data_IF_650633287565
#
_entry.id   IF_650633287565
#
_cell.length_a   1.000
_cell.length_b   1.000
_cell.length_c   1.000
_cell.angle_alpha   90.00
_cell.angle_beta   90.00
_cell.angle_gamma   90.00
#
_symmetry.space_group_name_H-M   'P 1'
#
loop_
_entity.id
_entity.type
_entity.pdbx_description
1 polymer ?
#
# COMPACT_ATOMS: atom_id res chain seq x y z
N UNK A 1 -23.78 -5.01 -7.57
CA UNK A 1 -22.93 -5.58 -6.13
C UNK A 1 -22.92 -4.62 -5.12
N UNK A 2 -23.62 -4.22 -4.27
CA UNK A 2 -23.05 -3.53 -3.27
C UNK A 2 -21.97 -3.30 -2.59
N UNK A 3 -21.22 -2.00 -2.52
CA UNK A 3 -19.55 -1.95 -2.08
C UNK A 3 -20.02 -2.14 -0.29
N UNK A 4 -18.92 -3.05 0.34
CA UNK A 4 -19.09 -2.84 1.88
C UNK A 4 -18.16 -2.16 2.61
N UNK A 5 -17.97 -1.44 3.50
CA UNK A 5 -17.20 -0.70 3.92
C UNK A 5 -17.58 -1.13 5.37
N UNK A 6 -16.37 -1.42 5.94
CA UNK A 6 -15.95 -2.60 7.36
C UNK A 6 -15.59 -1.66 8.77
N UNK A 7 -15.76 -1.03 9.85
CA UNK A 7 -15.35 -0.53 10.58
C UNK A 7 -14.51 -1.68 11.58
N UNK A 8 -13.37 -1.63 11.71
CA UNK A 8 -12.28 -2.13 13.04
C UNK A 8 -11.53 -1.51 14.24
N UNK A 9 -12.03 -2.25 14.75
CA UNK A 9 -11.10 -1.53 16.07
C UNK A 9 -9.73 -1.56 16.34
N UNK A 10 -9.25 -2.59 15.46
CA UNK A 10 -7.81 -2.80 15.32
C UNK A 10 -7.09 -3.60 14.29
N UNK A 11 -5.65 -3.19 13.90
CA UNK A 11 -5.10 -3.49 12.79
C UNK A 11 -4.75 -4.96 12.78
N UNK A 12 -5.00 -5.49 14.06
CA UNK A 12 -4.86 -7.25 14.08
C UNK A 12 -5.70 -8.22 13.81
N UNK A 13 -6.74 -7.22 14.02
CA UNK A 13 -8.05 -8.07 13.08
C UNK A 13 -7.72 -8.68 11.44
N UNK A 14 -7.74 -10.18 11.91
CA UNK A 14 -7.83 -11.11 10.37
C UNK A 14 -8.78 -10.13 9.53
N UNK A 15 -9.95 -9.91 9.78
CA UNK A 15 -10.76 -8.95 8.62
C UNK A 15 -9.84 -7.72 8.23
N UNK A 16 -9.14 -6.93 8.97
CA UNK A 16 -8.23 -5.72 8.85
C UNK A 16 -7.33 -6.02 7.76
N UNK A 17 -6.85 -7.78 7.40
CA UNK A 17 -5.72 -7.72 6.81
C UNK A 17 -6.22 -8.54 5.70
N UNK A 18 -7.50 -8.77 5.40
CA UNK A 18 -7.95 -9.76 4.04
C UNK A 18 -8.74 -9.25 2.90
N UNK A 19 -7.75 -9.26 1.74
CA UNK A 19 -8.23 -8.85 0.66
C UNK A 19 -9.05 -10.14 0.53
N UNK A 20 -10.12 -8.88 -0.66
CA UNK A 20 -11.90 -9.74 -1.16
C UNK A 20 -11.54 -9.09 -2.36
N UNK A 21 -11.79 -10.05 -3.40
CA UNK A 21 -12.05 -9.82 -5.21
C UNK A 21 -13.25 -9.10 -5.30
N UNK A 22 -13.68 -8.41 -4.31
CA UNK A 22 -15.24 -7.59 -4.50
C UNK A 22 -15.24 -6.39 -4.01
N UNK A 23 -15.85 -5.09 -4.24
CA UNK A 23 -15.97 -3.67 -3.60
C UNK A 23 -16.05 -4.12 -2.01
N UNK A 24 -14.59 -3.85 -1.83
CA UNK A 24 -14.85 -4.01 -0.20
C UNK A 24 -13.43 -3.14 0.72
N UNK A 25 -13.61 -2.56 1.99
CA UNK A 25 -13.03 -1.77 2.16
C UNK A 25 -13.13 -1.85 3.75
N UNK A 26 -11.54 -2.12 4.60
CA UNK A 26 -11.40 -2.22 5.98
C UNK A 26 -11.43 -0.49 6.52
N UNK A 27 -11.93 -0.31 7.32
CA UNK A 27 -11.70 1.00 8.01
C UNK A 27 -11.07 1.03 9.43
N UNK A 28 -9.76 1.14 9.99
CA UNK A 28 -9.03 0.43 10.96
C UNK A 28 -8.51 1.83 11.85
N UNK A 29 -8.75 2.16 13.34
CA UNK A 29 -7.96 3.50 13.30
C UNK A 29 -6.42 2.63 14.00
N UNK A 30 -6.08 3.69 13.56
CA UNK A 30 -4.28 2.89 14.44
C UNK A 30 -3.59 4.71 14.73
N UNK A 31 -2.41 4.58 16.00
CA UNK A 31 -1.75 5.43 16.10
C UNK A 31 -1.21 5.69 14.98
N UNK A 32 -0.42 7.04 14.27
CA UNK A 32 -0.04 7.69 12.99
C UNK A 32 1.72 6.70 13.11
N UNK A 33 2.51 6.82 14.53
CA UNK A 33 3.74 6.25 14.54
C UNK A 33 3.75 4.80 13.85
N UNK A 34 2.59 4.08 13.98
CA UNK A 34 2.39 2.45 14.01
C UNK A 34 2.14 2.23 12.21
N UNK A 35 1.54 2.99 11.96
CA UNK A 35 1.11 2.95 10.43
C UNK A 35 1.60 2.36 9.43
N UNK A 36 2.56 2.79 9.50
CA UNK A 36 3.20 2.16 8.21
C UNK A 36 3.99 0.65 8.49
N UNK A 37 4.40 0.37 9.71
CA UNK A 37 4.62 -1.29 10.17
C UNK A 37 3.40 -1.87 10.25
N UNK A 38 2.44 -1.62 10.56
CA UNK A 38 1.03 -2.07 10.20
C UNK A 38 0.24 -2.22 8.79
N UNK A 39 0.58 -1.64 8.27
CA UNK A 39 0.08 -2.06 6.66
C UNK A 39 0.86 -2.90 5.80
N UNK A 40 2.50 -3.24 6.37
CA UNK A 40 3.27 -4.19 5.84
C UNK A 40 3.47 -4.35 4.39
N UNK A 41 3.90 -4.74 3.67
CA UNK A 41 4.24 -4.97 2.32
C UNK A 41 2.67 -4.34 1.57
N UNK A 42 2.91 -3.33 0.66
CA UNK A 42 1.65 -2.58 -0.30
C UNK A 42 2.26 -2.37 -1.43
N UNK A 43 1.25 -2.63 -2.08
CA UNK A 43 1.50 -2.03 -3.81
C UNK A 43 1.41 -0.57 -3.89
N UNK A 44 0.32 -0.18 -3.39
CA UNK A 44 0.34 1.15 -3.33
C UNK A 44 -0.22 1.80 -2.07
N UNK A 45 0.12 2.78 -2.27
CA UNK A 45 -0.11 3.93 -0.53
C UNK A 45 -0.63 5.20 -0.83
N UNK A 46 -1.75 5.93 -0.23
CA UNK A 46 -1.79 7.12 -1.01
C UNK A 46 -1.63 7.57 0.75
N UNK A 47 -1.17 8.58 0.56
CA UNK A 47 -1.09 9.26 2.56
C UNK A 47 -1.98 10.66 2.03
N UNK A 48 -2.69 11.34 3.10
CA UNK A 48 -2.97 12.54 3.26
C UNK A 48 -2.67 12.74 4.70
N UNK A 49 -1.82 13.68 4.26
CA UNK A 49 -1.07 14.16 6.07
C UNK A 49 -0.66 15.44 5.79
N UNK A 50 -0.42 16.39 6.58
CA UNK A 50 0.26 18.26 7.07
C UNK A 50 1.57 17.58 7.47
N UNK A 51 1.96 16.53 8.20
CA UNK A 51 2.97 16.18 9.13
C UNK A 51 4.53 15.92 7.80
N UNK A 52 4.70 16.23 8.01
CA UNK A 52 6.25 17.25 6.99
C UNK A 52 7.30 15.95 7.57
N UNK A 53 7.43 15.65 8.86
CA UNK A 53 8.31 13.98 9.51
C UNK A 53 7.98 13.49 9.14
N UNK A 54 6.37 12.75 9.43
CA UNK A 54 5.88 11.76 8.83
C UNK A 54 5.92 11.53 7.61
N UNK A 55 5.77 12.37 6.23
CA UNK A 55 5.70 12.71 5.23
C UNK A 55 7.35 11.67 5.11
N UNK A 56 8.52 12.11 5.38
CA UNK A 56 9.75 11.78 5.41
C UNK A 56 9.69 10.48 5.93
N UNK A 57 9.62 10.19 6.55
CA UNK A 57 9.57 8.50 7.13
C UNK A 57 8.59 8.17 6.24
N UNK A 58 7.59 7.74 5.63
CA UNK A 58 6.62 7.83 4.22
C UNK A 58 7.18 7.48 3.79
N UNK A 59 8.58 8.03 2.72
CA UNK A 59 9.14 8.17 1.43
C UNK A 59 10.50 7.52 2.02
N UNK A 60 11.08 7.26 2.81
CA UNK A 60 12.18 6.18 3.55
C UNK A 60 11.79 4.77 3.58
N UNK A 61 10.10 4.50 3.57
CA UNK A 61 9.86 3.05 4.21
C UNK A 61 10.41 2.35 2.43
N UNK A 62 10.13 1.15 2.95
CA UNK A 62 10.60 0.29 1.74
C UNK A 62 9.84 -0.78 1.62
N UNK A 63 8.75 -0.61 2.39
CA UNK A 63 7.40 -1.44 2.20
C UNK A 63 6.23 -1.30 1.54
N UNK A 64 6.41 0.11 0.41
CA UNK A 64 5.45 0.61 0.12
C UNK A 64 6.53 0.90 -1.68
N UNK A 65 5.53 0.14 -1.99
CA UNK A 65 6.16 0.17 -3.64
C UNK A 65 5.76 1.08 -4.54
N UNK A 66 4.46 2.06 -3.66
CA UNK A 66 3.68 2.97 -4.85
C UNK A 66 3.54 4.08 -4.14
N UNK A 67 4.04 5.13 -3.68
CA UNK A 67 3.64 6.04 -2.66
C UNK A 67 2.91 7.56 -3.13
N UNK A 68 1.84 7.88 -2.97
CA UNK A 68 1.02 9.23 -3.38
C UNK A 68 1.29 10.08 -2.45
N UNK A 69 1.75 11.22 -1.89
CA UNK A 69 1.47 12.72 -0.81
C UNK A 69 0.56 12.94 -1.64
N UNK A 70 -0.95 13.47 -0.31
CA UNK A 70 -2.21 14.11 -0.90
C UNK A 70 -3.31 13.33 -1.13
N UNK A 71 -4.28 13.92 -1.84
CA UNK A 71 -5.48 13.27 -1.97
C UNK A 71 -5.49 12.49 -3.65
N UNK A 72 -4.51 11.75 -3.67
CA UNK A 72 -4.02 10.91 -4.89
C UNK A 72 -5.04 9.57 -5.18
N UNK A 73 -5.84 9.55 -6.26
CA UNK A 73 -6.39 8.06 -6.00
C UNK A 73 -5.39 6.76 -6.51
N UNK A 74 -5.66 6.00 -5.58
CA UNK A 74 -4.57 4.99 -5.72
C UNK A 74 -4.55 4.20 -7.34
N UNK A 75 -5.76 4.26 -8.06
CA UNK A 75 -5.84 3.97 -9.24
C UNK A 75 -5.43 4.93 -10.66
N UNK A 76 -4.62 6.08 -10.11
CA UNK A 76 -4.15 7.31 -10.67
C UNK A 76 -2.88 6.55 -10.96
N UNK A 77 -2.51 6.62 -12.34
CA UNK A 77 -0.91 6.23 -12.85
C UNK A 77 -0.46 7.13 -13.70
N UNK A 78 0.64 7.55 -13.06
CA UNK A 78 1.79 8.25 -14.13
C UNK A 78 2.46 7.65 -14.90
N UNK A 79 1.94 7.44 -16.12
CA UNK A 79 3.30 6.87 -17.32
C UNK A 79 4.57 7.25 -17.17
N UNK A 80 5.32 8.12 -16.51
CA UNK A 80 6.70 8.44 -16.07
C UNK A 80 7.43 7.91 -15.42
N UNK A 81 6.52 7.11 -14.34
CA UNK A 81 6.98 6.51 -13.35
C UNK A 81 6.93 4.85 -13.85
N UNK A 82 7.56 3.88 -12.72
CA UNK A 82 7.35 2.76 -12.48
C UNK A 82 6.03 2.11 -12.16
N UNK A 83 4.99 1.36 -12.44
CA UNK A 83 3.65 0.96 -12.04
C UNK A 83 4.04 0.86 -10.78
N UNK A 84 4.30 -0.73 -10.28
CA UNK A 84 4.57 -1.06 -8.89
C UNK A 84 6.15 -1.51 -8.90
N UNK A 85 6.83 -0.93 -8.07
CA UNK A 85 7.77 -1.53 -7.57
C UNK A 85 9.50 -0.76 -8.54
N UNK A 86 10.49 -1.54 -8.23
CA UNK A 86 11.71 -0.31 -9.02
C UNK A 86 12.16 -1.38 -10.52
N UNK A 87 12.02 -1.46 -11.27
CA UNK A 87 12.61 -2.07 -12.70
C UNK A 87 14.03 -2.60 -12.46
N UNK A 88 14.79 -1.84 -11.53
CA UNK A 88 15.98 -2.27 -11.39
C UNK A 88 16.02 -3.77 -10.49
N UNK A 89 15.23 -3.57 -9.65
CA UNK A 89 14.77 -4.66 -8.48
C UNK A 89 14.40 -5.71 -9.34
N UNK A 90 13.52 -5.75 -10.36
CA UNK A 90 12.34 -6.67 -11.07
C UNK A 90 13.48 -6.98 -12.17
N UNK A 91 14.40 -6.14 -12.98
CA UNK A 91 15.71 -6.92 -14.02
C UNK A 91 16.59 -7.85 -13.10
N UNK A 92 17.17 -8.03 -11.74
CA UNK A 92 17.92 -8.40 -11.28
C UNK A 92 17.35 -9.04 -10.20
N UNK A 93 16.71 -9.41 -10.19
CA UNK A 93 15.76 -11.28 -9.56
C UNK A 93 15.85 -12.23 -10.03
N UNK A 94 15.78 -13.21 -8.86
CA UNK A 94 15.42 -14.58 -9.75
C UNK A 94 14.50 -14.91 -10.55
N UNK A 95 14.75 -14.82 -11.77
CA UNK A 95 13.57 -15.74 -12.66
C UNK A 95 13.26 -17.03 -12.81
N UNK A 96 11.85 -17.33 -12.99
CA UNK A 96 11.41 -18.76 -13.49
C UNK A 96 11.97 -18.96 -14.50
N UNK A 97 12.73 -20.43 -14.86
CA UNK A 97 13.40 -21.35 -15.50
C UNK A 97 12.97 -22.57 -15.56
N UNK A 98 12.74 -23.22 -16.68
CA UNK A 98 12.16 -24.32 -16.96
C UNK A 98 12.25 -24.99 -18.40
N UNK A 99 12.92 -26.04 -18.78
CA UNK A 99 13.16 -27.06 -19.63
C UNK A 99 12.06 -28.14 -20.03
N UNK A 100 12.12 -28.46 -21.58
CA UNK A 100 11.08 -29.80 -21.29
C UNK A 100 12.18 -30.84 -21.22
#
# INVERSE_FOLDING_TARGET
MRPWVIHVDSPERKIAQTEYMFPYVTVVQCPQAEMIEKISQTLVCSAITNDKKWERELIDATNIDRLNIGPIPTIQLNWLQPHEGNIVDFLFRARAFQTA
#
